data_IF_825960162116
#
_entry.id   IF_825960162116
#
_cell.length_a   1.000
_cell.length_b   1.000
_cell.length_c   1.000
_cell.angle_alpha   90.00
_cell.angle_beta   90.00
_cell.angle_gamma   90.00
#
_symmetry.space_group_name_H-M   'P 1'
#
loop_
_entity.id
_entity.type
_entity.pdbx_description
1 polymer ?
#
# COMPACT_ATOMS: atom_id res chain seq x y z
N UNK A 1 23.76 -13.00 -27.61
CA UNK A 1 24.39 -12.85 -26.22
C UNK A 1 24.21 -11.63 -26.00
N UNK A 2 24.30 -10.58 -26.62
CA UNK A 2 24.31 -9.02 -26.39
C UNK A 2 22.75 -8.33 -26.22
N UNK A 3 22.06 -8.70 -27.09
CA UNK A 3 20.80 -8.93 -27.09
C UNK A 3 19.75 -9.73 -25.93
N UNK A 4 20.03 -10.69 -25.66
CA UNK A 4 19.85 -11.28 -24.16
C UNK A 4 20.09 -11.25 -23.32
N UNK A 5 21.70 -10.26 -22.90
CA UNK A 5 21.70 -9.51 -21.61
C UNK A 5 21.10 -8.18 -21.22
N UNK A 6 21.06 -7.62 -22.42
CA UNK A 6 20.25 -6.03 -22.85
C UNK A 6 18.73 -6.28 -22.36
N UNK A 7 18.22 -7.38 -22.78
CA UNK A 7 16.79 -7.45 -22.48
C UNK A 7 16.21 -7.41 -21.14
N UNK A 8 17.26 -8.83 -20.20
CA UNK A 8 17.60 -9.36 -18.52
C UNK A 8 17.80 -7.76 -18.07
N UNK A 9 18.41 -6.86 -18.60
CA UNK A 9 18.54 -5.89 -17.56
C UNK A 9 17.56 -4.88 -18.06
N UNK A 10 16.61 -4.50 -18.87
CA UNK A 10 15.56 -4.42 -19.23
C UNK A 10 14.12 -4.36 -18.42
N UNK A 11 14.30 -6.06 -18.10
CA UNK A 11 12.90 -6.84 -17.28
C UNK A 11 13.20 -6.53 -16.05
N UNK A 12 14.78 -6.31 -15.67
CA UNK A 12 15.12 -6.04 -14.38
C UNK A 12 14.81 -5.05 -14.06
N UNK A 13 15.44 -3.62 -14.75
CA UNK A 13 14.44 -2.24 -14.59
C UNK A 13 13.12 -1.85 -14.23
N UNK A 14 12.53 -2.86 -15.50
CA UNK A 14 10.99 -2.91 -15.37
C UNK A 14 10.13 -3.29 -14.05
N UNK A 15 10.76 -4.43 -13.07
CA UNK A 15 10.41 -4.94 -12.34
C UNK A 15 10.92 -4.11 -11.16
N UNK A 16 11.79 -3.68 -10.89
CA UNK A 16 12.24 -2.53 -10.21
C UNK A 16 11.56 -1.84 -9.74
N UNK A 17 11.16 -0.62 -10.63
CA UNK A 17 10.24 0.53 -11.07
C UNK A 17 9.06 0.05 -10.58
N UNK A 18 8.50 -0.55 -10.80
CA UNK A 18 7.09 -1.41 -10.52
C UNK A 18 6.93 -1.53 -8.79
N UNK A 19 8.04 -2.32 -8.75
CA UNK A 19 8.15 -2.42 -6.97
C UNK A 19 8.25 -1.22 -6.11
N UNK A 20 8.70 -0.14 -6.96
CA UNK A 20 9.05 1.51 -6.41
C UNK A 20 8.10 1.48 -6.16
N UNK A 21 6.89 1.57 -7.34
CA UNK A 21 5.87 2.50 -7.78
C UNK A 21 4.49 1.57 -6.86
N UNK A 22 4.92 0.41 -6.64
CA UNK A 22 3.71 -0.48 -5.43
C UNK A 22 4.40 0.31 -4.22
N UNK A 23 5.48 0.34 -3.69
CA UNK A 23 5.94 0.88 -2.36
C UNK A 23 5.47 1.98 -2.29
N UNK A 24 6.22 3.24 -3.40
CA UNK A 24 5.42 4.58 -2.79
C UNK A 24 4.05 4.48 -2.62
N UNK A 25 3.33 3.86 -3.28
CA UNK A 25 1.71 3.76 -3.33
C UNK A 25 1.16 3.44 -1.84
N UNK A 26 1.78 2.36 -1.11
CA UNK A 26 1.40 1.98 -0.01
C UNK A 26 1.81 3.40 1.23
N UNK A 27 2.93 4.01 0.96
CA UNK A 27 3.53 4.35 1.69
C UNK A 27 2.97 6.05 1.99
N UNK A 28 1.97 6.04 0.67
CA UNK A 28 0.70 7.36 0.29
C UNK A 28 0.07 6.97 1.54
N UNK A 29 -0.74 6.04 1.09
CA UNK A 29 -1.51 5.77 2.01
C UNK A 29 -1.43 5.34 3.24
N UNK A 30 -0.31 5.08 3.77
CA UNK A 30 -0.03 4.44 4.87
C UNK A 30 0.51 5.91 6.06
N UNK A 31 0.61 6.79 5.19
CA UNK A 31 1.31 8.19 5.43
C UNK A 31 -0.20 9.09 5.76
N UNK A 32 -1.48 8.79 5.02
CA UNK A 32 -2.98 9.34 5.31
C UNK A 32 -3.72 8.88 6.38
N UNK A 33 -3.25 7.56 6.66
CA UNK A 33 -3.99 7.13 7.63
C UNK A 33 -3.37 7.43 9.02
N UNK A 34 -2.08 7.86 9.02
CA UNK A 34 -1.26 7.61 9.94
C UNK A 34 -1.78 9.66 10.61
N UNK A 35 -1.79 10.49 9.51
CA UNK A 35 -2.46 12.02 9.62
C UNK A 35 -3.49 12.00 9.99
N UNK A 36 -4.78 11.31 10.06
CA UNK A 36 -5.81 10.89 10.18
C UNK A 36 -6.05 10.21 11.74
N UNK A 37 -5.28 9.69 12.07
CA UNK A 37 -5.10 8.72 13.02
C UNK A 37 -4.69 9.97 14.59
N UNK A 38 -3.63 11.16 13.85
CA UNK A 38 -2.73 11.78 14.94
C UNK A 38 -3.73 13.12 15.13
N UNK A 39 -4.88 12.87 13.99
CA UNK A 39 -4.97 14.87 13.90
C UNK A 39 -6.05 14.71 15.47
N UNK A 40 -5.10 15.66 15.91
CA UNK A 40 -5.77 16.34 17.79
C UNK A 40 -7.00 17.21 17.27
N UNK A 41 -7.08 17.89 15.96
CA UNK A 41 -8.71 18.54 16.01
C UNK A 41 -9.72 17.99 15.59
N UNK A 42 -9.79 17.03 15.04
CA UNK A 42 -10.98 15.67 15.14
C UNK A 42 -11.12 14.78 16.70
N UNK A 43 -12.27 14.49 16.99
CA UNK A 43 -12.96 13.86 17.83
C UNK A 43 -12.61 12.39 17.49
N UNK A 44 -12.65 11.22 18.45
CA UNK A 44 -12.12 9.90 18.14
C UNK A 44 -13.11 9.51 16.69
N UNK A 45 -14.28 9.74 16.97
CA UNK A 45 -15.14 9.27 15.45
C UNK A 45 -15.00 10.14 14.60
N UNK A 46 -14.58 11.33 14.61
CA UNK A 46 -13.96 12.29 13.46
C UNK A 46 -12.81 11.58 12.54
N UNK A 47 -11.63 10.77 13.29
CA UNK A 47 -10.17 10.15 13.33
C UNK A 47 -11.15 8.61 12.69
N UNK A 48 -11.68 7.88 13.02
CA UNK A 48 -12.41 6.97 12.26
C UNK A 48 -13.23 7.16 10.71
N UNK A 49 -14.13 7.91 11.19
CA UNK A 49 -14.48 8.43 9.65
C UNK A 49 -13.50 8.62 8.77
N UNK A 50 -12.92 9.64 9.16
CA UNK A 50 -11.52 10.07 7.97
C UNK A 50 -10.98 8.51 7.40
N UNK A 51 -10.42 7.84 8.16
CA UNK A 51 -9.89 6.52 8.02
C UNK A 51 -10.62 5.86 7.37
N UNK A 52 -11.98 5.73 7.67
CA UNK A 52 -12.94 4.72 6.88
C UNK A 52 -12.76 6.03 5.30
N UNK A 53 -12.66 7.01 5.06
CA UNK A 53 -12.89 7.27 3.73
C UNK A 53 -11.73 7.28 3.25
N UNK A 54 -10.46 7.02 3.90
CA UNK A 54 -9.38 6.38 2.80
C UNK A 54 -8.95 5.21 2.39
N UNK A 55 -9.76 4.05 3.24
CA UNK A 55 -10.29 2.87 2.86
C UNK A 55 -10.80 2.52 1.98
N UNK A 56 -12.24 3.48 1.71
CA UNK A 56 -13.21 3.18 0.61
C UNK A 56 -12.68 3.99 -0.40
N UNK A 57 -11.42 4.51 -0.48
CA UNK A 57 -11.03 5.17 -1.82
C UNK A 57 -9.92 4.28 -2.20
N UNK A 58 -9.36 3.62 -1.41
CA UNK A 58 -8.75 2.95 -1.68
C UNK A 58 -9.24 1.56 -2.51
N UNK A 59 -10.54 0.73 -2.09
CA UNK A 59 -11.38 0.07 -2.62
C UNK A 59 -11.73 0.78 -3.69
N UNK A 60 -12.28 1.68 -4.36
CA UNK A 60 -12.40 2.07 -5.41
C UNK A 60 -11.52 2.55 -6.19
N UNK A 61 -10.12 2.71 -5.74
CA UNK A 61 -9.13 2.59 -7.07
C UNK A 61 -8.29 1.34 -7.54
N UNK A 62 -8.62 0.06 -6.32
CA UNK A 62 -8.22 -1.15 -6.61
C UNK A 62 -9.23 -1.93 -7.27
N UNK A 63 -10.42 -1.24 -7.38
CA UNK A 63 -11.55 -2.47 -8.03
C UNK A 63 -11.69 -3.23 -6.59
N UNK A 64 -11.22 -3.22 -5.43
CA UNK A 64 -11.61 -3.90 -4.26
C UNK A 64 -13.20 -3.82 -3.56
N UNK A 65 -13.75 -4.81 -3.63
CA UNK A 65 -14.78 -4.47 -3.31
C UNK A 65 -14.90 -4.72 -1.30
N UNK A 66 -13.97 -5.55 -0.95
CA UNK A 66 -13.68 -6.16 0.46
C UNK A 66 -12.48 -6.19 0.44
N UNK A 67 -11.76 -5.74 1.73
CA UNK A 67 -9.81 -5.91 1.83
C UNK A 67 -10.11 -7.37 2.67
N UNK A 68 -9.35 -8.35 2.46
CA UNK A 68 -9.25 -9.39 3.18
C UNK A 68 -8.01 -9.15 3.40
N UNK A 69 -8.32 -9.68 5.14
CA UNK A 69 -7.04 -9.57 5.80
C UNK A 69 -6.40 -10.78 5.61
N UNK A 70 -4.99 -10.57 5.52
CA UNK A 70 -3.94 -11.44 5.00
C UNK A 70 -3.85 -11.77 6.42
N UNK A 71 -4.09 -13.31 7.04
CA UNK A 71 -4.30 -14.03 8.15
C UNK A 71 -2.04 -14.25 7.81
N UNK A 72 -1.70 -13.59 8.77
CA UNK A 72 -0.07 -14.05 9.14
C UNK A 72 0.04 -14.88 9.56
N UNK A 73 0.57 -15.90 9.46
CA UNK A 73 1.24 -17.36 9.75
C UNK A 73 1.81 -16.42 11.52
N UNK A 74 1.13 -16.69 12.61
CA UNK A 74 1.49 -16.41 13.75
C UNK A 74 3.40 -17.02 13.89
N UNK A 75 3.91 -15.74 14.10
CA UNK A 75 5.24 -16.31 13.96
C UNK A 75 4.89 -17.03 15.34
N UNK A 76 6.20 -18.41 14.91
CA UNK A 76 6.35 -19.14 15.81
C UNK A 76 7.74 -18.66 16.79
N UNK A 77 7.03 -18.28 17.94
CA UNK A 77 8.10 -18.26 18.44
C UNK A 77 9.37 -19.76 18.68
N UNK A 78 10.31 -19.35 18.62
CA UNK A 78 11.40 -20.64 18.37
C UNK A 78 12.53 -20.15 18.81
#
# INVERSE_FOLDING_TARGET
MATTALNHDLVRAIAEEMANGVQTAVDSWMMEIELALTDTHLTTLGRLNAVKEIVENYKHLTGQAHLSCRVLPAVGSS
#
